data_IF_006065380864
#
_entry.id   IF_006065380864
#
_cell.length_a   1.000
_cell.length_b   1.000
_cell.length_c   1.000
_cell.angle_alpha   90.00
_cell.angle_beta   90.00
_cell.angle_gamma   90.00
#
_symmetry.space_group_name_H-M   'P 1'
#
loop_
_entity.id
_entity.type
_entity.pdbx_description
1 polymer ?
#
# COMPACT_ATOMS: atom_id res chain seq x y z
N UNK A 1 6.47 -15.52 10.40
CA UNK A 1 5.31 -15.75 9.53
C UNK A 1 4.77 -14.39 9.26
N UNK A 2 5.00 -13.81 7.63
CA UNK A 2 4.42 -12.10 7.57
C UNK A 2 3.16 -12.26 7.41
N UNK A 3 2.75 -11.12 8.05
CA UNK A 3 1.25 -10.31 7.93
C UNK A 3 1.66 -9.17 7.27
N UNK A 4 0.82 -9.42 6.13
CA UNK A 4 0.36 -7.73 6.02
C UNK A 4 -0.88 -7.60 5.02
N UNK A 5 -0.80 -6.47 4.97
CA UNK A 5 -2.56 -5.78 4.39
C UNK A 5 -1.97 -4.93 3.36
N UNK A 6 -2.98 -5.30 2.07
CA UNK A 6 -2.23 -4.51 0.66
C UNK A 6 -3.84 -3.30 0.77
N UNK A 7 -2.93 -2.00 0.07
CA UNK A 7 -4.23 -1.20 -0.25
C UNK A 7 -4.01 -0.77 -1.26
N UNK A 8 -4.95 -1.18 -2.26
CA UNK A 8 -4.92 -1.28 -4.16
C UNK A 8 -5.55 -0.20 -4.34
N UNK A 9 -4.95 0.40 -5.58
CA UNK A 9 -5.33 2.06 -5.81
C UNK A 9 -4.56 2.39 -6.98
N UNK A 10 -4.64 3.55 -7.48
CA UNK A 10 -3.76 4.51 -8.16
C UNK A 10 -3.27 5.55 -7.76
N UNK A 11 -1.81 6.06 -7.70
CA UNK A 11 -1.22 7.11 -7.31
C UNK A 11 -1.55 8.16 -8.68
N UNK A 12 -1.87 9.37 -7.78
CA UNK A 12 -2.10 10.96 -8.27
C UNK A 12 -3.64 11.54 -8.42
N UNK A 13 -3.55 12.68 -7.93
CA UNK A 13 -4.96 13.46 -7.41
C UNK A 13 -5.71 13.04 -8.18
N UNK A 14 -5.85 12.77 -9.34
CA UNK A 14 -7.13 12.78 -10.23
C UNK A 14 -7.50 11.13 -10.30
N UNK A 15 -6.86 10.04 -9.43
CA UNK A 15 -7.53 8.71 -8.84
C UNK A 15 -7.84 9.23 -7.67
N UNK A 16 -7.73 9.85 -6.78
CA UNK A 16 -8.12 9.60 -5.22
C UNK A 16 -9.37 9.68 -4.59
N UNK A 17 -10.36 10.30 -5.57
CA UNK A 17 -11.99 9.73 -5.37
C UNK A 17 -12.82 8.88 -6.46
N UNK A 18 -12.13 7.86 -6.80
CA UNK A 18 -12.09 7.10 -7.53
C UNK A 18 -12.82 5.56 -7.24
N UNK A 19 -13.99 4.99 -7.43
CA UNK A 19 -14.26 3.48 -6.84
C UNK A 19 -13.03 2.71 -6.48
N UNK A 20 -11.78 2.97 -7.83
CA UNK A 20 -10.80 1.93 -7.66
C UNK A 20 -9.85 2.03 -6.77
N UNK A 21 -9.58 3.09 -6.23
CA UNK A 21 -9.09 4.04 -5.27
C UNK A 21 -9.42 3.78 -3.54
N UNK A 22 -11.07 2.85 -3.60
CA UNK A 22 -11.75 2.58 -2.04
C UNK A 22 -10.45 2.03 -1.40
N UNK A 23 -9.88 1.02 -1.62
CA UNK A 23 -8.17 0.65 -0.66
C UNK A 23 -7.75 1.28 0.03
N UNK A 24 -7.55 2.76 -0.67
CA UNK A 24 -6.28 4.08 -0.38
C UNK A 24 -6.95 4.83 0.43
N UNK A 25 -8.42 5.13 0.19
CA UNK A 25 -9.55 5.93 1.23
C UNK A 25 -9.73 5.51 2.32
N UNK A 26 -9.95 3.92 2.57
CA UNK A 26 -10.01 2.93 3.44
C UNK A 26 -8.48 3.43 4.39
N UNK A 27 -7.47 2.93 3.71
CA UNK A 27 -6.09 3.62 4.48
C UNK A 27 -6.00 4.61 5.06
N UNK A 28 -6.67 5.76 4.46
CA UNK A 28 -6.85 7.25 4.61
C UNK A 28 -7.24 7.46 6.02
N UNK A 29 -8.92 6.90 6.13
CA UNK A 29 -10.35 6.90 6.77
C UNK A 29 -9.57 5.83 8.48
N UNK A 30 -8.21 5.06 7.79
CA UNK A 30 -7.28 4.44 9.42
C UNK A 30 -7.24 5.37 10.50
N UNK A 31 -6.53 6.78 9.78
CA UNK A 31 -5.92 7.87 10.62
C UNK A 31 -5.14 7.62 11.44
N UNK A 32 -3.66 6.55 11.01
CA UNK A 32 -2.63 6.31 11.56
C UNK A 32 -1.76 7.24 11.79
N UNK A 33 -1.48 7.96 12.87
CA UNK A 33 -0.31 8.47 12.83
C UNK A 33 1.05 8.00 12.50
N UNK A 34 1.28 7.21 11.94
CA UNK A 34 2.54 6.67 11.45
C UNK A 34 3.46 7.21 9.70
N UNK A 35 4.60 7.18 10.46
CA UNK A 35 5.27 8.01 9.54
C UNK A 35 5.62 6.71 8.07
N UNK A 36 4.67 7.47 6.84
CA UNK A 36 5.52 6.35 5.93
C UNK A 36 6.59 5.95 5.12
N UNK A 37 7.20 5.31 4.56
CA UNK A 37 8.28 4.87 3.87
C UNK A 37 8.07 4.43 2.46
N UNK A 38 8.90 4.71 1.76
CA UNK A 38 8.86 4.64 0.58
C UNK A 38 10.02 3.56 -0.04
N UNK A 39 9.50 2.08 -0.45
CA UNK A 39 10.17 1.05 -0.72
C UNK A 39 9.30 0.14 -1.50
N UNK A 40 9.78 -1.06 -2.68
CA UNK A 40 9.37 -2.17 -3.38
C UNK A 40 8.11 -1.20 -4.18
N UNK A 41 8.58 -0.07 -4.78
CA UNK A 41 7.39 0.68 -5.44
C UNK A 41 5.91 0.54 -4.98
N UNK A 42 6.00 1.36 -2.93
CA UNK A 42 5.09 1.62 -2.30
C UNK A 42 5.45 2.81 -1.70
N UNK A 43 4.65 2.91 -1.11
CA UNK A 43 4.31 3.77 0.22
C UNK A 43 4.28 2.69 1.32
N UNK A 44 4.66 2.68 2.44
CA UNK A 44 4.43 1.17 3.36
C UNK A 44 5.03 1.93 4.51
N UNK A 45 4.36 1.42 5.66
CA UNK A 45 4.73 1.22 7.64
C UNK A 45 4.27 -0.22 8.05
N UNK A 46 4.81 -0.50 9.15
CA UNK A 46 4.67 -1.42 10.02
C UNK A 46 4.21 -0.57 11.52
N UNK A 47 3.10 -1.45 12.03
CA UNK A 47 2.47 -1.24 12.79
C UNK A 47 2.37 -2.88 13.51
N UNK A 48 2.92 -2.71 15.04
CA UNK A 48 2.88 -4.20 16.09
C UNK A 48 3.45 -5.06 14.96
N UNK A 49 2.82 -6.54 14.58
CA UNK A 49 3.51 -7.29 13.47
C UNK A 49 3.10 -7.37 12.03
N UNK A 50 2.02 -6.16 11.45
CA UNK A 50 1.61 -6.05 10.27
C UNK A 50 2.42 -5.03 9.59
N UNK A 51 2.47 -5.44 8.37
CA UNK A 51 2.83 -4.30 7.05
C UNK A 51 1.89 -4.15 6.50
N UNK A 52 1.90 -2.66 6.73
CA UNK A 52 0.90 -2.19 5.60
C UNK A 52 1.36 -1.19 4.31
N UNK A 53 0.78 -1.95 2.76
CA UNK A 53 1.10 -1.44 1.64
C UNK A 53 0.51 -0.63 0.93
N UNK A 54 0.97 0.15 0.29
CA UNK A 54 0.21 1.20 -0.68
C UNK A 54 1.04 1.58 -2.06
N UNK A 55 0.59 0.24 -3.06
CA UNK A 55 1.44 -0.05 -4.29
C UNK A 55 1.44 1.56 -5.40
N UNK A 56 2.47 1.85 -5.57
CA UNK A 56 2.43 3.09 -6.77
C UNK A 56 2.89 2.65 -7.73
N UNK A 57 1.87 1.49 -8.35
CA UNK A 57 2.35 0.94 -9.98
C UNK A 57 1.22 1.46 -10.66
N UNK A 58 0.39 1.82 -10.36
CA UNK A 58 -1.16 1.69 -10.85
C UNK A 58 -1.73 0.42 -10.62
N UNK A 59 -2.67 0.32 -10.64
CA UNK A 59 -3.46 -0.98 -10.35
C UNK A 59 -3.14 -2.15 -10.96
N UNK A 60 -2.89 -2.51 -12.26
CA UNK A 60 -2.66 -3.33 -13.09
C UNK A 60 -1.53 -3.89 -12.55
N UNK A 61 -0.36 -2.96 -12.22
CA UNK A 61 0.48 -3.57 -11.77
C UNK A 61 0.71 -3.97 -10.56
N UNK A 62 0.24 -3.34 -9.66
CA UNK A 62 0.12 -3.89 -8.13
C UNK A 62 0.80 -5.28 -7.35
N UNK A 63 0.91 -6.19 -8.51
CA UNK A 63 1.60 -7.37 -7.95
C UNK A 63 3.22 -7.48 -8.05
N UNK A 64 3.89 -6.09 -8.90
CA UNK A 64 5.13 -5.88 -8.93
C UNK A 64 5.59 -5.55 -7.65
N UNK A 65 4.65 -4.44 -7.17
CA UNK A 65 5.10 -4.25 -5.75
C UNK A 65 5.30 -5.09 -4.39
N UNK A 66 3.96 -5.89 -4.58
CA UNK A 66 3.38 -6.87 -3.28
C UNK A 66 4.18 -7.96 -3.77
N UNK A 67 5.15 -8.41 -4.58
CA UNK A 67 5.75 -9.35 -5.30
C UNK A 67 6.99 -9.20 -4.39
N UNK A 68 7.66 -7.96 -5.15
CA UNK A 68 8.73 -7.19 -3.77
C UNK A 68 8.51 -7.28 -2.99
N UNK A 69 7.77 -6.42 -2.12
CA UNK A 69 7.51 -6.44 -0.69
C UNK A 69 7.74 -8.13 0.37
N UNK A 70 6.70 -8.96 -0.31
CA UNK A 70 7.21 -10.37 0.24
C UNK A 70 8.39 -10.96 0.30
N UNK A 71 8.90 -10.71 -1.24
CA UNK A 71 10.33 -11.10 -1.42
C UNK A 71 11.42 -10.78 -0.47
N UNK A 72 11.26 -9.24 0.15
CA UNK A 72 12.55 -8.67 0.37
C UNK A 72 12.08 -9.10 2.08
N UNK A 73 10.46 -9.02 2.58
CA UNK A 73 10.20 -9.56 4.34
C UNK A 73 10.50 -10.83 4.23
N UNK A 74 10.66 -11.39 3.80
CA UNK A 74 10.73 -13.35 3.69
C UNK A 74 11.93 -13.49 4.40
#
# INVERSE_FOLDING_TARGET
MIKMVVFLGNYGNQYRNTRHNVGWLFEEYLNRSTQKMTKFKAEYYKESNIVYLLPQTLMNRSGESVVKAISFLR
#
